data_IF_449997736191
#
_entry.id   IF_449997736191
#
_cell.length_a   1.000
_cell.length_b   1.000
_cell.length_c   1.000
_cell.angle_alpha   90.00
_cell.angle_beta   90.00
_cell.angle_gamma   90.00
#
_symmetry.space_group_name_H-M   'P 1'
#
loop_
_entity.id
_entity.type
_entity.pdbx_description
1 polymer ?
#
# COMPACT_ATOMS: atom_id res chain seq x y z
N UNK A 1 -74.40 -14.60 -37.90
CA UNK A 1 -74.48 -15.55 -37.21
C UNK A 1 -73.60 -16.18 -36.19
N UNK A 2 -73.52 -16.07 -35.09
CA UNK A 2 -72.47 -16.39 -33.81
C UNK A 2 -71.20 -17.21 -33.83
N UNK A 3 -70.55 -16.87 -33.33
CA UNK A 3 -70.33 -16.39 -32.16
C UNK A 3 -68.63 -15.78 -31.44
N UNK A 4 -68.73 -15.31 -30.40
CA UNK A 4 -67.78 -14.88 -29.17
C UNK A 4 -66.60 -16.17 -29.04
N UNK A 5 -65.52 -15.59 -28.36
CA UNK A 5 -64.86 -16.25 -27.60
C UNK A 5 -63.46 -17.23 -28.23
N UNK A 6 -62.19 -17.11 -27.73
CA UNK A 6 -61.36 -17.97 -27.76
C UNK A 6 -60.08 -16.93 -27.55
N UNK A 7 -59.09 -16.57 -26.70
CA UNK A 7 -58.55 -17.58 -25.72
C UNK A 7 -57.74 -15.69 -24.80
N UNK A 8 -58.03 -15.85 -23.47
CA UNK A 8 -57.23 -14.70 -22.65
C UNK A 8 -56.60 -15.82 -21.96
N UNK A 9 -55.37 -15.00 -21.41
CA UNK A 9 -54.66 -15.04 -20.72
C UNK A 9 -53.64 -16.27 -20.02
N UNK A 10 -52.59 -16.62 -20.50
CA UNK A 10 -51.69 -17.17 -18.96
C UNK A 10 -51.25 -16.93 -17.90
N UNK A 11 -52.08 -17.31 -16.92
CA UNK A 11 -50.72 -17.08 -15.40
C UNK A 11 -51.11 -17.77 -14.88
N UNK A 12 -50.09 -18.00 -13.81
CA UNK A 12 -50.06 -19.16 -12.89
C UNK A 12 -49.81 -20.24 -12.96
N UNK A 13 -48.46 -20.72 -12.81
CA UNK A 13 -48.15 -21.86 -12.09
C UNK A 13 -46.98 -21.52 -11.04
N UNK A 14 -47.46 -21.02 -9.83
CA UNK A 14 -46.94 -21.11 -8.63
C UNK A 14 -46.67 -22.48 -8.39
N UNK A 15 -45.10 -23.22 -8.43
CA UNK A 15 -45.19 -24.33 -8.00
C UNK A 15 -44.46 -24.64 -7.08
N UNK A 16 -45.42 -24.94 -5.58
CA UNK A 16 -44.90 -25.65 -4.62
C UNK A 16 -43.43 -25.24 -3.98
N UNK A 17 -43.89 -24.72 -2.63
CA UNK A 17 -44.44 -25.41 -1.74
C UNK A 17 -43.34 -26.83 -1.05
N UNK A 18 -41.95 -26.60 -0.88
CA UNK A 18 -41.96 -26.94 0.26
C UNK A 18 -41.11 -26.55 1.49
N UNK A 19 -42.18 -26.59 2.32
CA UNK A 19 -42.36 -26.60 4.04
C UNK A 19 -41.16 -27.44 4.34
N UNK A 20 -40.29 -27.17 4.53
CA UNK A 20 -39.03 -27.88 5.66
C UNK A 20 -39.59 -27.05 6.80
N UNK A 21 -40.10 -27.56 8.07
CA UNK A 21 -40.20 -27.32 8.83
C UNK A 21 -39.59 -28.72 9.90
N UNK A 22 -39.04 -27.71 10.78
CA UNK A 22 -39.05 -29.56 12.25
C UNK A 22 -38.36 -30.37 11.85
N UNK A 23 -36.63 -30.78 12.47
CA UNK A 23 -36.25 -30.90 13.55
C UNK A 23 -35.25 -30.56 14.37
N UNK A 24 -35.19 -29.85 14.95
CA UNK A 24 -34.38 -29.50 16.27
C UNK A 24 -33.06 -29.54 16.65
N UNK A 25 -32.39 -30.03 15.68
CA UNK A 25 -30.53 -30.29 15.95
C UNK A 25 -30.13 -29.70 14.40
N UNK A 26 -30.45 -29.29 13.31
CA UNK A 26 -30.13 -28.52 12.10
C UNK A 26 -29.98 -27.40 11.83
N UNK A 27 -31.06 -26.77 12.65
CA UNK A 27 -31.00 -25.06 13.16
C UNK A 27 -29.96 -24.49 13.74
N UNK A 28 -29.43 -25.70 14.59
CA UNK A 28 -28.48 -25.33 15.93
C UNK A 28 -26.96 -25.65 15.10
N UNK A 29 -27.20 -26.31 14.01
CA UNK A 29 -26.02 -26.57 13.03
C UNK A 29 -25.62 -25.57 12.45
N UNK A 30 -26.69 -24.91 11.76
CA UNK A 30 -26.84 -24.28 10.63
C UNK A 30 -26.61 -22.46 11.48
N UNK A 31 -26.94 -22.59 12.56
CA UNK A 31 -26.81 -21.49 13.80
C UNK A 31 -25.39 -21.45 13.80
N UNK A 32 -24.74 -22.56 14.30
CA UNK A 32 -23.25 -22.50 14.26
C UNK A 32 -22.11 -22.26 13.35
N UNK A 33 -22.50 -23.00 12.24
CA UNK A 33 -21.89 -22.63 10.93
C UNK A 33 -21.85 -20.86 10.38
N UNK A 34 -23.17 -20.36 10.28
CA UNK A 34 -23.27 -19.12 10.66
C UNK A 34 -22.22 -17.86 11.39
N UNK A 35 -22.20 -18.92 12.66
CA UNK A 35 -21.87 -18.03 13.93
C UNK A 35 -20.27 -18.10 13.49
N UNK A 36 -19.48 -19.49 13.25
CA UNK A 36 -18.34 -19.78 12.41
C UNK A 36 -18.03 -18.99 11.56
N UNK A 37 -18.87 -18.75 10.44
CA UNK A 37 -18.91 -17.66 9.13
C UNK A 37 -18.32 -16.71 9.02
N UNK A 38 -19.15 -15.92 10.56
CA UNK A 38 -19.43 -14.72 11.03
C UNK A 38 -17.55 -14.08 11.65
N UNK A 39 -17.34 -15.65 12.49
CA UNK A 39 -16.25 -15.23 13.32
C UNK A 39 -14.95 -15.62 12.45
N UNK A 40 -15.05 -16.68 11.43
CA UNK A 40 -14.14 -16.18 10.19
C UNK A 40 -13.47 -14.98 9.65
N UNK A 41 -15.17 -14.57 9.21
CA UNK A 41 -14.73 -12.87 8.66
C UNK A 41 -14.20 -12.07 9.41
N UNK A 42 -14.92 -12.25 10.76
CA UNK A 42 -14.57 -11.15 11.75
C UNK A 42 -12.33 -11.65 11.72
N UNK A 43 -11.95 -12.65 11.95
CA UNK A 43 -10.97 -12.82 12.02
C UNK A 43 -9.93 -12.36 10.64
N UNK A 44 -10.64 -12.60 9.69
CA UNK A 44 -10.24 -12.29 8.24
C UNK A 44 -9.41 -10.85 7.85
N UNK A 45 -11.06 -9.97 8.55
CA UNK A 45 -11.00 -9.02 8.70
C UNK A 45 -9.87 -8.13 9.50
N UNK A 46 -9.60 -8.48 10.79
CA UNK A 46 -8.77 -8.53 11.79
C UNK A 46 -7.48 -8.70 11.57
N UNK A 47 -7.22 -10.02 10.68
CA UNK A 47 -6.04 -10.13 10.08
C UNK A 47 -5.27 -9.46 8.98
N UNK A 48 -6.45 -8.74 8.23
CA UNK A 48 -6.28 -7.85 7.28
C UNK A 48 -5.67 -6.69 7.52
N UNK A 49 -6.49 -6.28 8.75
CA UNK A 49 -6.66 -5.08 9.45
C UNK A 49 -4.99 -4.67 10.17
N UNK A 50 -4.77 -5.79 10.75
CA UNK A 50 -3.45 -5.92 11.46
C UNK A 50 -2.26 -5.66 10.63
N UNK A 51 -2.17 -6.32 9.63
CA UNK A 51 -1.43 -6.33 8.04
C UNK A 51 -1.15 -5.06 7.85
N UNK A 52 -2.09 -4.21 7.79
CA UNK A 52 -2.62 -2.89 7.22
C UNK A 52 -2.08 -1.78 8.65
N UNK A 53 -2.38 -2.41 9.86
CA UNK A 53 -1.78 -1.09 10.96
C UNK A 53 0.07 -1.32 10.81
N UNK A 54 0.57 -2.20 9.89
CA UNK A 54 2.25 -2.11 9.48
C UNK A 54 2.40 -1.51 8.36
N UNK A 55 1.12 -0.73 7.92
CA UNK A 55 1.31 -0.03 6.36
C UNK A 55 0.67 1.02 6.10
N UNK A 56 0.38 1.94 7.07
CA UNK A 56 -0.04 3.04 6.95
C UNK A 56 0.62 3.89 5.94
N UNK A 57 -0.10 4.40 4.84
CA UNK A 57 -0.54 5.41 4.47
C UNK A 57 -1.20 5.41 3.20
N UNK A 58 -2.37 5.98 3.26
CA UNK A 58 -3.27 6.57 1.88
C UNK A 58 -2.70 7.27 1.01
N UNK A 59 -1.00 7.18 0.60
CA UNK A 59 -0.80 8.29 -0.38
C UNK A 59 -0.30 7.15 -1.59
N UNK A 60 -0.37 5.99 -1.25
CA UNK A 60 0.32 5.65 -2.67
C UNK A 60 -0.24 5.46 -4.53
N UNK A 61 -0.58 6.50 -4.51
CA UNK A 61 -1.24 6.26 -5.67
C UNK A 61 -0.17 7.03 -6.46
N UNK A 62 -0.11 7.94 -6.05
CA UNK A 62 1.34 9.36 -7.11
C UNK A 62 3.04 8.61 -6.82
N UNK A 63 2.62 7.88 -5.97
CA UNK A 63 4.69 7.70 -5.71
C UNK A 63 4.37 6.68 -6.51
N UNK A 64 3.62 5.61 -6.76
CA UNK A 64 4.16 4.45 -7.94
C UNK A 64 4.16 4.75 -9.33
N UNK A 65 3.36 5.79 -9.82
CA UNK A 65 3.76 6.40 -10.87
C UNK A 65 4.94 7.03 -11.16
N UNK A 66 5.36 8.16 -10.02
CA UNK A 66 6.46 8.53 -10.15
C UNK A 66 7.67 7.26 -9.63
N UNK A 67 7.67 6.81 -9.11
CA UNK A 67 8.68 5.89 -9.04
C UNK A 67 8.47 4.85 -10.23
N UNK A 68 7.76 4.49 -11.06
CA UNK A 68 7.77 3.97 -12.05
C UNK A 68 8.44 4.98 -13.43
N UNK A 69 8.84 6.27 -13.53
CA UNK A 69 8.85 7.59 -14.35
C UNK A 69 10.23 7.20 -14.00
N UNK A 70 10.12 7.08 -12.87
CA UNK A 70 12.45 7.36 -12.43
C UNK A 70 12.72 6.27 -12.58
N UNK A 71 12.17 5.11 -12.14
CA UNK A 71 13.13 4.17 -12.62
C UNK A 71 13.32 3.69 -14.11
N UNK A 72 12.39 4.16 -14.89
CA UNK A 72 12.49 4.31 -16.10
C UNK A 72 13.63 5.38 -16.33
N UNK A 73 14.03 6.05 -16.15
CA UNK A 73 14.94 7.28 -16.21
C UNK A 73 16.22 6.92 -15.96
N UNK A 74 16.45 6.53 -14.57
CA UNK A 74 17.73 5.75 -14.12
C UNK A 74 17.59 4.47 -14.95
N UNK A 75 16.72 3.30 -15.57
CA UNK A 75 17.44 2.24 -15.84
C UNK A 75 18.00 2.48 -17.45
N UNK A 76 18.25 4.10 -17.92
CA UNK A 76 18.59 4.00 -19.05
C UNK A 76 20.06 4.58 -18.78
N UNK A 77 20.45 5.06 -17.42
CA UNK A 77 21.71 5.73 -17.38
C UNK A 77 22.69 4.28 -16.54
N UNK A 78 21.79 3.46 -15.82
CA UNK A 78 22.35 2.41 -15.62
C UNK A 78 21.40 1.14 -15.48
N UNK A 79 22.53 -0.41 -15.57
CA UNK A 79 21.51 -1.37 -15.19
C UNK A 79 20.77 -1.32 -13.82
N UNK A 80 19.66 -1.58 -13.57
CA UNK A 80 19.28 -1.77 -12.44
C UNK A 80 18.70 -3.14 -12.09
N UNK A 81 18.50 -3.40 -11.11
CA UNK A 81 17.65 -4.76 -10.44
C UNK A 81 16.14 -4.96 -10.67
N UNK A 82 16.34 -6.15 -11.38
CA UNK A 82 15.17 -6.24 -11.42
C UNK A 82 14.13 -7.37 -10.90
N UNK A 83 12.65 -7.47 -10.59
CA UNK A 83 11.82 -8.36 -9.66
C UNK A 83 11.35 -8.09 -8.62
N UNK A 84 12.30 -6.40 -8.04
CA UNK A 84 11.71 -6.05 -6.61
C UNK A 84 11.35 -4.37 -7.17
N UNK A 85 10.59 -3.66 -6.05
CA UNK A 85 10.30 -2.78 -5.77
C UNK A 85 10.87 -1.48 -5.17
N UNK A 86 11.84 -0.84 -6.15
CA UNK A 86 12.55 0.37 -4.82
C UNK A 86 11.55 1.16 -4.03
N UNK A 87 12.16 1.50 -2.92
CA UNK A 87 11.82 2.81 -1.80
C UNK A 87 12.36 3.98 -2.28
N UNK A 88 11.28 5.11 -2.89
CA UNK A 88 11.98 6.38 -3.36
C UNK A 88 11.68 6.92 -1.84
N UNK A 89 13.06 7.86 -1.87
CA UNK A 89 13.17 8.51 -0.40
C UNK A 89 13.66 10.59 -1.37
N UNK A 90 13.31 11.23 -0.96
CA UNK A 90 13.44 12.59 -1.15
C UNK A 90 14.62 13.06 -0.14
N UNK A 91 15.80 13.84 -0.60
CA UNK A 91 16.76 14.40 0.01
C UNK A 91 16.10 15.73 0.44
N UNK A 92 16.42 15.82 1.97
CA UNK A 92 15.52 17.14 2.60
C UNK A 92 16.93 18.07 3.23
N UNK A 93 17.80 17.69 2.95
CA UNK A 93 18.84 17.83 3.98
C UNK A 93 20.34 17.40 3.56
N UNK A 94 21.00 17.95 2.60
CA UNK A 94 21.76 17.07 2.13
C UNK A 94 23.11 17.65 2.37
N UNK A 95 23.47 18.79 3.16
CA UNK A 95 24.14 19.51 3.98
C UNK A 95 24.63 18.48 5.49
N UNK A 96 23.68 17.81 6.00
CA UNK A 96 23.94 17.02 7.12
C UNK A 96 23.93 15.70 6.69
N UNK A 97 23.85 15.24 5.80
CA UNK A 97 23.55 13.80 5.12
C UNK A 97 25.11 13.86 4.20
N UNK A 98 25.78 14.48 3.90
CA UNK A 98 27.16 15.03 3.26
C UNK A 98 28.14 14.54 4.38
N UNK A 99 27.52 15.17 5.42
CA UNK A 99 28.82 15.24 6.76
C UNK A 99 28.70 13.71 7.07
N UNK A 100 27.96 12.96 7.17
CA UNK A 100 27.57 11.69 7.89
C UNK A 100 28.06 10.51 6.61
N UNK A 101 27.80 10.54 5.19
CA UNK A 101 28.02 9.75 4.40
C UNK A 101 28.42 9.94 2.69
N UNK A 102 29.64 9.61 2.69
CA UNK A 102 30.38 10.42 1.34
C UNK A 102 29.49 9.90 0.36
N UNK A 103 28.25 8.58 0.03
CA UNK A 103 27.48 8.68 -0.82
C UNK A 103 26.94 9.44 -1.18
N UNK A 104 26.52 10.84 -0.30
CA UNK A 104 25.86 12.07 -0.59
C UNK A 104 26.76 13.19 -1.03
N UNK A 105 27.99 12.79 -1.43
CA UNK A 105 28.50 14.09 -2.02
C UNK A 105 28.34 14.21 -3.23
N UNK A 106 28.10 15.46 -3.51
CA UNK A 106 27.23 15.77 -4.79
C UNK A 106 25.88 16.03 -4.58
N UNK A 107 24.98 15.66 -3.65
CA UNK A 107 24.17 15.26 -3.12
C UNK A 107 23.29 16.98 -3.06
N UNK A 108 21.82 17.36 -3.60
CA UNK A 108 21.17 18.32 -3.44
C UNK A 108 20.05 18.27 -2.81
N UNK A 109 18.89 19.31 -1.71
CA UNK A 109 17.83 19.34 -1.69
C UNK A 109 17.08 19.00 -2.46
N UNK A 110 16.15 18.02 -2.35
CA UNK A 110 15.44 17.38 -3.49
C UNK A 110 15.74 16.36 -4.80
N UNK A 111 16.82 15.92 -4.36
CA UNK A 111 17.24 14.76 -5.04
C UNK A 111 16.38 13.61 -5.30
N UNK A 112 16.38 12.82 -5.70
CA UNK A 112 15.98 11.37 -5.56
C UNK A 112 16.77 10.11 -4.94
N UNK A 113 16.48 9.51 -4.19
CA UNK A 113 17.08 8.34 -3.67
C UNK A 113 16.55 7.17 -3.75
N UNK A 114 16.61 5.82 -4.24
CA UNK A 114 15.89 4.98 -4.77
C UNK A 114 16.84 4.19 -4.03
N UNK A 115 16.26 3.30 -3.58
CA UNK A 115 16.73 1.99 -2.19
C UNK A 115 16.02 0.85 -3.06
N UNK A 116 17.22 0.49 -3.66
CA UNK A 116 16.68 -1.39 -3.42
C UNK A 116 17.16 -2.47 -2.54
N UNK A 117 16.13 -2.90 -1.68
CA UNK A 117 16.50 -3.53 -0.20
C UNK A 117 16.77 -4.98 -0.44
N UNK A 118 16.61 -5.56 -1.60
CA UNK A 118 17.09 -6.87 -1.76
C UNK A 118 18.03 -7.34 -2.68
N UNK A 119 18.38 -6.35 -3.58
CA UNK A 119 19.87 -5.82 -3.77
C UNK A 119 20.75 -5.41 -3.10
N UNK A 120 20.72 -4.61 -2.10
CA UNK A 120 21.08 -3.81 -1.49
C UNK A 120 22.29 -2.61 -1.84
N UNK A 121 21.41 -2.07 -2.86
CA UNK A 121 22.15 -0.94 -3.55
C UNK A 121 20.92 0.33 -3.40
N UNK A 122 21.59 1.61 -3.26
CA UNK A 122 21.24 2.86 -3.59
C UNK A 122 21.86 3.50 -4.05
N UNK A 123 20.86 4.10 -5.31
CA UNK A 123 20.71 5.25 -6.54
C UNK A 123 20.79 6.49 -6.19
N UNK A 124 20.94 7.44 -6.30
CA UNK A 124 21.12 8.95 -6.05
C UNK A 124 20.93 9.34 -7.31
N UNK A 125 19.81 10.35 -7.43
CA UNK A 125 19.80 10.31 -8.75
C UNK A 125 18.83 12.11 -8.68
N UNK A 126 19.17 12.94 -9.20
CA UNK A 126 19.35 14.46 -9.16
C UNK A 126 18.31 14.71 -10.89
N UNK A 127 17.09 15.19 -10.14
CA UNK A 127 15.81 15.63 -11.36
C UNK A 127 16.45 16.86 -12.14
N UNK A 128 17.03 17.51 -11.37
CA UNK A 128 17.42 18.77 -11.78
C UNK A 128 18.17 18.99 -13.47
N UNK A 129 19.52 17.75 -12.94
CA UNK A 129 20.59 17.86 -13.82
C UNK A 129 19.94 16.58 -14.18
N UNK A 130 18.94 15.55 -14.56
CA UNK A 130 18.81 14.68 -15.14
C UNK A 130 19.81 13.36 -15.31
N UNK A 131 20.82 13.53 -13.94
CA UNK A 131 21.76 12.67 -13.94
C UNK A 131 22.21 11.51 -12.41
N UNK A 132 22.68 10.72 -12.82
CA UNK A 132 22.70 9.82 -11.67
C UNK A 132 23.86 10.01 -10.89
N UNK A 133 24.29 11.25 -9.47
CA UNK A 133 24.96 11.29 -8.53
C UNK A 133 26.18 10.54 -8.40
N UNK A 134 25.40 9.53 -8.00
CA UNK A 134 26.02 8.25 -6.73
C UNK A 134 25.27 7.20 -6.77
N UNK A 135 26.00 5.96 -6.66
CA UNK A 135 26.07 4.62 -6.54
C UNK A 135 26.52 3.75 -5.52
N UNK A 136 25.60 2.91 -4.85
CA UNK A 136 26.47 2.58 -3.57
C UNK A 136 26.02 1.04 -3.20
N UNK A 137 26.61 0.66 -1.96
CA UNK A 137 25.82 -0.45 -1.48
C UNK A 137 24.91 0.02 -0.17
N UNK A 138 23.78 -0.18 0.40
CA UNK A 138 23.52 0.15 1.53
C UNK A 138 24.12 -0.64 2.79
N UNK A 139 24.10 -0.12 3.41
CA UNK A 139 25.12 -0.44 4.81
C UNK A 139 24.35 -0.03 5.67
N UNK A 140 23.05 -1.42 6.67
CA UNK A 140 22.51 -0.72 7.61
C UNK A 140 23.77 -1.47 8.85
N UNK A 141 24.07 0.43 9.29
CA UNK A 141 24.91 0.90 10.19
C UNK A 141 23.73 0.50 11.18
N UNK A 142 23.79 -0.49 12.13
CA UNK A 142 22.98 -0.35 13.24
C UNK A 142 22.35 0.92 13.97
N UNK A 143 23.37 1.97 13.94
CA UNK A 143 23.61 3.16 14.04
C UNK A 143 23.23 4.35 12.72
N UNK A 144 21.73 4.28 12.32
CA UNK A 144 20.89 5.59 12.09
C UNK A 144 20.00 5.93 13.16
N UNK A 145 20.72 7.20 13.71
CA UNK A 145 19.82 7.98 14.47
C UNK A 145 18.68 8.27 13.38
N UNK A 146 17.22 7.81 14.41
CA UNK A 146 16.40 8.09 13.89
C UNK A 146 16.14 9.58 13.81
N UNK A 147 15.64 9.60 12.34
CA UNK A 147 15.29 10.92 11.67
C UNK A 147 13.66 11.07 12.06
N UNK A 148 13.63 11.88 14.00
CA UNK A 148 12.60 11.84 13.92
C UNK A 148 11.77 13.39 13.33
N UNK A 149 10.14 12.60 13.08
CA UNK A 149 9.63 14.02 12.45
C UNK A 149 9.28 14.91 13.59
N UNK A 150 9.70 16.10 13.26
CA UNK A 150 9.75 17.03 13.95
C UNK A 150 8.46 18.11 13.98
N UNK A 151 8.06 17.58 15.09
CA UNK A 151 6.66 18.06 16.01
C UNK A 151 6.82 19.25 16.12
N UNK A 152 6.61 20.17 15.48
CA UNK A 152 6.04 21.57 15.31
C UNK A 152 6.05 21.80 17.32
N UNK A 153 7.01 21.93 18.19
CA UNK A 153 6.42 22.51 19.58
C UNK A 153 7.05 24.04 19.17
N UNK A 154 6.25 24.96 19.25
CA UNK A 154 6.18 26.45 19.40
C UNK A 154 7.10 27.13 20.81
N UNK A 155 7.75 27.93 20.79
CA UNK A 155 8.80 28.47 21.76
C UNK A 155 7.50 29.37 22.32
N UNK A 156 7.86 28.32 23.73
CA UNK A 156 7.13 29.07 25.04
C UNK A 156 7.71 30.14 25.33
N UNK A 157 7.61 31.48 25.50
CA UNK A 157 8.00 32.59 25.20
C UNK A 157 7.79 32.64 26.92
N UNK A 158 9.18 33.36 27.89
CA UNK A 158 9.18 33.32 28.71
C UNK A 158 9.24 34.99 29.15
N UNK A 159 8.66 35.74 29.81
CA UNK A 159 8.89 36.83 29.90
C UNK A 159 8.67 37.04 31.86
N UNK A 160 10.06 37.76 32.46
CA UNK A 160 9.78 38.70 33.76
C UNK A 160 8.88 39.24 34.02
#
# INVERSE_FOLDING_TARGET
>A
MKNSAEICSGKKDCGCSFCSNNKSRGSKLIIAIVVLALLALAGFAGYTYYQKGNTSAPGKQDDTKEIASLVKKIGRLIVLPTGEQPVLATVKDAASLKAQQPFFAGAENGDKLLIYTEARKAFLYSEKTGKLINVGPVMNDDSVPTAEPVTKTAPEAKKK
#
